data_IF_823452082777
#
_entry.id   IF_823452082777
#
_cell.length_a   1.000
_cell.length_b   1.000
_cell.length_c   1.000
_cell.angle_alpha   90.00
_cell.angle_beta   90.00
_cell.angle_gamma   90.00
#
_symmetry.space_group_name_H-M   'P 1'
#
loop_
_entity.id
_entity.type
_entity.pdbx_description
1 polymer ?
#
# COMPACT_ATOMS: atom_id res chain seq x y z
N UNK A 1 4.64 -17.59 -20.25
CA UNK A 1 4.96 -16.36 -19.80
C UNK A 1 3.40 -16.03 -19.64
N UNK A 2 2.30 -16.49 -18.90
CA UNK A 2 0.75 -16.19 -19.19
C UNK A 2 0.27 -14.97 -18.47
N UNK A 3 1.07 -14.02 -18.53
CA UNK A 3 0.55 -12.72 -18.47
C UNK A 3 -1.14 -12.51 -18.29
N UNK A 4 -1.83 -13.23 -19.12
CA UNK A 4 -2.83 -13.19 -19.81
C UNK A 4 -3.63 -14.06 -18.59
N UNK A 5 -3.24 -15.32 -17.75
CA UNK A 5 -3.64 -16.48 -16.92
C UNK A 5 -3.71 -15.89 -15.59
N UNK A 6 -2.72 -14.83 -15.34
CA UNK A 6 -2.88 -13.72 -14.00
C UNK A 6 -3.49 -12.92 -13.87
N UNK A 7 -3.78 -11.99 -15.51
CA UNK A 7 -5.19 -11.41 -14.99
C UNK A 7 -6.58 -11.53 -15.12
N UNK A 8 -6.74 -12.62 -15.99
CA UNK A 8 -8.26 -14.01 -15.91
C UNK A 8 -8.52 -14.67 -14.49
N UNK A 9 -7.48 -14.94 -13.46
CA UNK A 9 -6.95 -15.11 -11.86
C UNK A 9 -7.43 -13.41 -11.09
N UNK A 10 -6.76 -12.30 -11.99
CA UNK A 10 -7.69 -11.38 -10.90
C UNK A 10 -8.80 -10.73 -10.90
N UNK A 11 -9.41 -11.07 -12.09
CA UNK A 11 -10.84 -10.72 -12.38
C UNK A 11 -11.73 -11.19 -11.52
N UNK A 12 -11.07 -12.96 -11.54
CA UNK A 12 -12.13 -13.86 -10.26
C UNK A 12 -11.96 -13.48 -9.30
N UNK A 13 -11.15 -11.80 -8.54
CA UNK A 13 -11.39 -11.47 -7.73
C UNK A 13 -12.16 -10.98 -6.55
N UNK A 14 -13.17 -10.95 -7.15
CA UNK A 14 -14.48 -10.10 -6.93
C UNK A 14 -15.02 -10.48 -5.32
N UNK A 15 -13.91 -11.59 -4.39
CA UNK A 15 -14.40 -11.47 -2.64
C UNK A 15 -13.65 -10.64 -2.32
N UNK A 16 -13.08 -9.34 -2.27
CA UNK A 16 -12.14 -8.34 -1.60
C UNK A 16 -13.17 -8.11 -0.98
N UNK A 17 -12.39 -7.82 0.52
CA UNK A 17 -13.53 -7.23 1.22
C UNK A 17 -13.65 -5.83 1.25
N UNK A 18 -14.78 -5.30 1.37
CA UNK A 18 -15.36 -3.63 1.19
C UNK A 18 -13.89 -2.93 1.64
N UNK A 19 -13.74 -2.69 2.57
CA UNK A 19 -13.03 -2.41 3.21
C UNK A 19 -11.14 -1.98 3.02
N UNK A 20 -11.10 -2.80 1.96
CA UNK A 20 -10.13 -3.13 0.97
C UNK A 20 -10.04 -1.98 -0.26
N UNK A 21 -10.98 -1.70 -1.00
CA UNK A 21 -11.61 -0.69 -1.68
C UNK A 21 -11.31 1.36 -1.10
N UNK A 22 -11.55 1.16 0.07
CA UNK A 22 -11.41 2.34 0.82
C UNK A 22 -9.70 2.61 0.87
N UNK A 23 -8.89 1.33 1.20
CA UNK A 23 -7.50 1.78 0.95
C UNK A 23 -7.19 2.08 -0.11
N UNK A 24 -7.47 0.87 -1.53
CA UNK A 24 -7.56 1.62 -2.74
C UNK A 24 -7.48 3.02 -3.10
N UNK A 25 -8.73 3.51 -2.78
CA UNK A 25 -9.38 4.76 -3.15
C UNK A 25 -8.02 5.76 -2.27
N UNK A 26 -7.53 5.63 -1.22
CA UNK A 26 -6.42 6.50 -0.18
C UNK A 26 -5.08 6.37 -1.19
N UNK A 27 -4.54 5.33 -1.13
CA UNK A 27 -3.73 4.99 -2.80
C UNK A 27 -3.86 5.65 -3.65
N UNK A 28 -4.98 5.87 -4.52
CA UNK A 28 -5.36 5.98 -5.79
C UNK A 28 -5.04 7.49 -6.02
N UNK A 29 -5.48 8.54 -4.45
CA UNK A 29 -5.52 9.82 -4.03
C UNK A 29 -4.08 10.57 -3.88
N UNK A 30 -3.30 9.19 -3.03
CA UNK A 30 -2.06 9.55 -2.80
C UNK A 30 -0.96 9.45 -4.36
N UNK A 31 -1.39 8.88 -5.14
CA UNK A 31 -0.88 8.48 -6.84
C UNK A 31 -1.12 10.17 -7.17
N UNK A 32 -2.02 10.41 -7.45
CA UNK A 32 -2.95 11.63 -7.71
C UNK A 32 -1.94 12.93 -7.28
N UNK A 33 -1.60 12.75 -6.22
CA UNK A 33 -0.89 13.69 -5.23
C UNK A 33 0.61 13.94 -5.79
N UNK A 34 1.19 12.59 -5.79
CA UNK A 34 2.45 12.91 -6.08
C UNK A 34 2.82 12.96 -7.79
N UNK A 35 1.44 12.77 -8.68
CA UNK A 35 1.88 12.99 -9.89
C UNK A 35 1.59 14.99 -9.90
N UNK A 36 0.70 15.67 -9.20
CA UNK A 36 0.71 17.02 -9.20
C UNK A 36 1.82 17.32 -8.61
N UNK A 37 2.32 16.96 -7.86
CA UNK A 37 3.87 17.40 -7.00
C UNK A 37 4.85 17.24 -7.70
N UNK A 38 4.72 15.88 -8.97
CA UNK A 38 6.00 15.82 -10.09
C UNK A 38 5.38 16.96 -10.95
N UNK A 39 4.61 17.31 -11.24
CA UNK A 39 4.86 18.80 -12.36
C UNK A 39 4.94 19.71 -11.67
N UNK A 40 4.46 20.10 -10.35
CA UNK A 40 4.49 21.20 -9.57
C UNK A 40 6.32 21.70 -9.87
N UNK A 41 7.22 20.37 -9.31
CA UNK A 41 8.56 20.52 -9.41
C UNK A 41 8.72 20.74 -11.00
N UNK A 42 8.53 19.64 -11.80
CA UNK A 42 9.04 20.21 -13.04
C UNK A 42 9.10 21.41 -13.73
N UNK A 43 8.10 22.14 -13.18
CA UNK A 43 7.65 23.72 -13.36
C UNK A 43 8.69 24.75 -12.64
N UNK A 44 8.56 24.73 -11.92
CA UNK A 44 8.73 25.58 -10.50
C UNK A 44 10.32 25.25 -9.99
N UNK A 45 10.83 23.72 -10.44
CA UNK A 45 12.09 23.07 -9.69
C UNK A 45 13.09 24.06 -10.10
N UNK A 46 13.28 24.26 -11.51
CA UNK A 46 14.53 25.16 -12.18
C UNK A 46 14.61 26.82 -11.38
N UNK A 47 13.93 27.29 -10.63
CA UNK A 47 14.11 28.31 -10.23
C UNK A 47 14.51 28.65 -8.88
N UNK A 48 13.86 27.35 -8.36
CA UNK A 48 14.67 27.15 -6.44
C UNK A 48 15.99 26.56 -6.38
N UNK A 49 16.77 26.67 -5.64
CA UNK A 49 18.26 25.51 -5.12
C UNK A 49 17.95 24.60 -5.93
N UNK A 50 18.46 23.95 -6.97
CA UNK A 50 18.58 22.90 -7.74
C UNK A 50 19.03 21.76 -7.20
N UNK A 51 19.61 21.20 -6.08
CA UNK A 51 19.97 20.32 -5.41
C UNK A 51 18.50 19.45 -4.62
N UNK A 52 17.70 21.01 -4.10
CA UNK A 52 16.50 20.70 -3.12
C UNK A 52 15.36 20.35 -4.01
N UNK A 53 15.47 20.67 -5.48
CA UNK A 53 14.24 20.07 -6.40
C UNK A 53 14.37 18.77 -6.37
N UNK A 54 15.79 18.62 -6.90
CA UNK A 54 16.15 17.12 -7.31
C UNK A 54 15.75 16.00 -6.17
N UNK A 55 16.83 16.30 -5.04
CA UNK A 55 16.27 15.58 -4.03
C UNK A 55 14.88 15.20 -3.77
N UNK A 56 13.66 16.29 -3.68
CA UNK A 56 12.13 16.30 -3.85
C UNK A 56 11.89 15.11 -5.03
N UNK A 57 11.97 15.14 -6.27
CA UNK A 57 11.62 14.38 -7.52
C UNK A 57 11.81 13.20 -7.58
N UNK A 58 13.57 12.89 -6.79
CA UNK A 58 13.27 11.47 -6.68
C UNK A 58 12.61 10.85 -5.20
N UNK A 59 12.34 11.76 -4.37
CA UNK A 59 11.04 10.72 -3.40
C UNK A 59 10.09 11.24 -3.78
N UNK A 60 9.10 11.86 -4.93
CA UNK A 60 8.01 11.67 -5.08
C UNK A 60 8.19 10.65 -6.10
N UNK A 61 9.30 10.29 -6.75
CA UNK A 61 9.30 9.11 -7.91
C UNK A 61 9.33 7.72 -6.79
N UNK A 62 10.02 7.84 -6.11
CA UNK A 62 10.13 6.41 -5.30
C UNK A 62 8.69 6.57 -4.69
N UNK A 63 7.81 7.17 -4.14
CA UNK A 63 6.96 7.12 -3.34
C UNK A 63 5.88 6.76 -4.28
N UNK A 64 5.80 7.33 -5.46
CA UNK A 64 4.63 6.96 -6.68
C UNK A 64 5.34 5.49 -6.91
N UNK A 65 6.58 4.91 -7.28
CA UNK A 65 6.37 3.61 -7.41
C UNK A 65 6.14 2.60 -6.20
N UNK A 66 6.16 3.15 -5.14
CA UNK A 66 5.95 2.55 -4.05
C UNK A 66 4.25 2.58 -3.81
N UNK A 67 3.46 3.32 -4.27
CA UNK A 67 2.01 3.94 -4.47
C UNK A 67 1.60 2.79 -5.20
N UNK A 68 2.60 2.88 -6.68
CA UNK A 68 1.54 2.11 -7.67
C UNK A 68 1.99 0.40 -7.28
N UNK A 69 3.04 0.09 -6.93
CA UNK A 69 3.43 -1.44 -6.70
C UNK A 69 2.46 -2.25 -5.32
N UNK A 70 1.83 -0.90 -4.73
CA UNK A 70 0.91 -1.25 -3.16
C UNK A 70 -0.56 -1.61 -4.23
N UNK A 71 -0.72 -0.43 -5.04
CA UNK A 71 -1.73 -0.81 -5.29
C UNK A 71 -2.57 -1.63 -6.56
N UNK A 72 -1.22 -2.41 -7.04
CA UNK A 72 -1.07 -3.67 -7.83
C UNK A 72 -1.20 -5.06 -6.81
N UNK A 73 -1.07 -4.46 -5.63
CA UNK A 73 -0.39 -6.00 -4.94
C UNK A 73 -1.96 -5.84 -3.62
N UNK A 74 -2.73 -4.44 -3.95
CA UNK A 74 -3.85 -4.92 -2.57
C UNK A 74 -4.67 -6.33 -3.85
N UNK A 75 -5.02 -6.70 -4.90
CA UNK A 75 -5.93 -7.45 -4.92
C UNK A 75 -5.00 -8.86 -4.89
N UNK A 76 -4.34 -8.88 -4.77
CA UNK A 76 -3.46 -10.35 -4.01
C UNK A 76 -3.88 -10.61 -3.42
N UNK A 77 -4.11 -11.88 -2.99
CA UNK A 77 -4.46 -12.42 -1.59
C UNK A 77 -3.71 -13.40 -1.25
N UNK A 78 -2.35 -12.37 -1.20
CA UNK A 78 -0.45 -12.56 -1.05
C UNK A 78 -0.34 -11.97 0.57
N UNK A 79 0.22 -12.76 1.14
CA UNK A 79 0.82 -11.81 3.00
C UNK A 79 1.62 -10.96 2.28
N UNK A 80 2.36 -11.29 1.22
CA UNK A 80 3.55 -10.41 0.60
C UNK A 80 2.63 -9.18 0.09
N UNK A 81 2.09 -9.13 -0.42
CA UNK A 81 1.33 -7.90 -0.97
C UNK A 81 0.54 -7.10 0.41
N UNK A 82 -0.07 -7.67 0.89
CA UNK A 82 -0.22 -7.05 2.49
C UNK A 82 0.87 -6.34 2.83
N UNK A 83 2.07 -6.97 3.45
CA UNK A 83 3.27 -6.81 4.02
C UNK A 83 3.46 -5.18 3.24
N UNK A 84 3.81 -5.53 2.06
CA UNK A 84 4.17 -4.39 1.37
C UNK A 84 3.35 -3.39 0.94
N UNK A 85 1.91 -2.92 1.10
CA UNK A 85 1.15 -1.93 1.22
C UNK A 85 1.09 -1.79 2.70
N UNK A 86 1.44 -1.91 3.55
CA UNK A 86 1.34 -1.73 4.77
C UNK A 86 3.09 -0.92 5.54
N UNK A 87 3.53 -1.44 4.85
CA UNK A 87 5.15 -0.84 4.39
C UNK A 87 5.35 0.22 3.87
N UNK A 88 4.49 0.87 2.80
CA UNK A 88 4.45 1.87 1.64
C UNK A 88 3.09 2.40 2.42
N UNK A 89 2.30 2.12 3.16
CA UNK A 89 1.48 3.00 3.92
C UNK A 89 2.31 4.23 5.33
N UNK A 90 3.37 3.17 5.58
CA UNK A 90 4.27 3.46 7.03
C UNK A 90 5.19 4.20 6.30
N UNK A 91 5.88 4.00 5.07
CA UNK A 91 6.97 4.94 4.26
C UNK A 91 5.79 6.36 3.88
N UNK A 92 4.66 6.32 3.69
CA UNK A 92 3.94 7.48 3.09
C UNK A 92 4.01 9.10 4.24
N UNK A 93 3.30 8.31 5.27
CA UNK A 93 3.23 8.99 6.19
C UNK A 93 4.69 10.22 6.75
N UNK A 94 6.06 9.41 7.08
CA UNK A 94 6.94 10.63 7.34
C UNK A 94 7.20 11.32 5.66
N UNK A 95 7.35 10.45 5.02
CA UNK A 95 7.04 11.84 3.44
C UNK A 95 6.36 12.87 3.02
N UNK A 96 5.11 12.51 3.88
CA UNK A 96 3.95 13.28 3.58
C UNK A 96 4.04 14.42 4.96
N UNK A 97 4.50 14.01 5.74
CA UNK A 97 5.02 15.69 6.87
C UNK A 97 6.25 16.56 6.18
N UNK A 98 7.03 15.34 5.68
CA UNK A 98 8.55 16.00 5.27
C UNK A 98 7.97 16.93 4.27
N UNK A 99 6.44 16.54 3.22
CA UNK A 99 6.33 17.60 2.15
C UNK A 99 5.32 19.21 3.16
N UNK A 100 5.12 18.55 3.97
CA UNK A 100 4.21 19.55 4.82
C UNK A 100 5.53 20.55 5.57
N UNK A 101 6.14 19.89 6.27
CA UNK A 101 7.34 21.41 6.93
C UNK A 101 7.85 22.02 5.72
N UNK A 102 8.50 21.56 4.39
CA UNK A 102 8.82 22.11 3.98
C UNK A 102 8.34 23.38 2.98
N UNK A 103 6.59 23.33 3.26
CA UNK A 103 5.97 24.16 2.33
C UNK A 103 6.29 23.91 0.60
N UNK A 104 6.24 22.39 0.08
CA UNK A 104 6.43 22.03 -0.90
C UNK A 104 5.25 21.55 -1.56
N UNK A 105 4.35 22.57 -2.08
CA UNK A 105 3.59 22.68 -2.78
C UNK A 105 2.03 22.47 -2.39
N UNK A 106 0.78 23.10 -3.03
CA UNK A 106 -0.52 23.37 -2.63
C UNK A 106 -1.14 21.49 -2.32
N UNK A 107 -1.36 21.73 -1.37
CA UNK A 107 -2.31 20.41 -0.82
C UNK A 107 -3.70 20.68 -1.25
N UNK A 108 -4.00 19.85 -1.84
CA UNK A 108 -5.64 19.65 -2.02
C UNK A 108 -6.91 19.23 -1.27
N UNK A 109 -6.01 18.63 -0.12
CA UNK A 109 -6.59 18.18 1.43
C UNK A 109 -5.57 18.73 2.02
N UNK A 110 -5.86 18.73 3.62
CA UNK A 110 -4.97 19.17 4.75
C UNK A 110 -4.28 18.17 5.01
N UNK A 111 -3.02 18.81 5.14
CA UNK A 111 -2.00 17.26 4.95
C UNK A 111 -2.31 16.73 6.46
N UNK A 112 -2.92 17.33 7.37
CA UNK A 112 -3.22 16.38 8.83
C UNK A 112 -4.74 15.33 8.95
N UNK A 113 -5.44 15.41 7.60
CA UNK A 113 -6.73 14.78 6.96
C UNK A 113 -5.89 13.94 6.30
N UNK A 114 -5.10 13.70 5.71
CA UNK A 114 -4.27 13.22 4.70
C UNK A 114 -3.55 11.66 5.43
N UNK A 115 -2.80 12.44 6.58
CA UNK A 115 -2.32 11.74 7.74
C UNK A 115 -2.86 10.91 8.58
N UNK A 116 -4.44 11.31 8.75
CA UNK A 116 -5.64 10.17 9.73
C UNK A 116 -5.92 9.64 8.96
N UNK A 117 -5.94 9.16 7.53
CA UNK A 117 -6.38 8.72 6.25
C UNK A 117 -6.03 7.55 5.98
N UNK A 118 -4.41 8.01 6.02
CA UNK A 118 -3.42 7.20 6.04
C UNK A 118 -3.11 6.07 7.21
N UNK A 119 -3.11 6.76 8.29
CA UNK A 119 -3.33 5.86 9.80
C UNK A 119 -4.28 4.94 9.87
N UNK A 120 -5.85 5.70 9.63
CA UNK A 120 -6.87 4.64 9.25
C UNK A 120 -6.44 3.80 8.48
N UNK A 121 -6.26 3.42 7.19
CA UNK A 121 -5.97 2.93 6.33
C UNK A 121 -5.01 1.90 6.42
N UNK A 122 -4.34 1.92 7.24
CA UNK A 122 -3.18 1.49 8.54
C UNK A 122 -4.25 -0.17 9.32
N UNK A 123 -4.49 0.68 9.84
CA UNK A 123 -5.86 0.24 10.86
C UNK A 123 -6.80 -0.66 9.89
N UNK A 124 -7.36 -0.50 9.02
CA UNK A 124 -8.46 -0.98 7.82
C UNK A 124 -7.55 -2.70 7.64
N UNK A 125 -5.77 -2.51 7.48
CA UNK A 125 -5.12 -3.44 6.71
C UNK A 125 -4.79 -4.53 7.92
N UNK A 126 -5.32 -4.13 9.36
CA UNK A 126 -5.09 -5.38 10.80
C UNK A 126 -6.84 -5.71 10.71
N UNK A 127 -7.88 -5.45 9.80
CA UNK A 127 -8.73 -5.72 10.22
C UNK A 127 -9.07 -7.27 9.71
N UNK A 128 -9.78 -8.27 11.12
CA UNK A 128 -9.82 -9.71 10.69
C UNK A 128 -10.52 -9.85 8.97
N UNK A 129 -11.38 -9.47 8.70
CA UNK A 129 -11.34 -9.77 7.21
C UNK A 129 -10.29 -9.67 6.39
N UNK A 130 -9.35 -8.30 6.21
CA UNK A 130 -8.31 -8.08 5.57
C UNK A 130 -7.32 -9.26 5.70
N UNK A 131 -7.18 -9.41 7.13
CA UNK A 131 -6.45 -10.45 7.19
C UNK A 131 -6.47 -11.75 6.83
N UNK A 132 -8.00 -11.97 6.73
CA UNK A 132 -8.26 -13.58 6.23
C UNK A 132 -8.17 -13.47 4.59
N UNK A 133 -8.41 -12.30 4.51
CA UNK A 133 -8.32 -12.29 3.00
C UNK A 133 -6.89 -12.86 2.16
N UNK A 134 -5.80 -11.56 2.68
CA UNK A 134 -4.07 -11.79 2.45
C UNK A 134 -3.63 -13.54 3.02
N UNK A 135 -4.23 -14.23 3.84
CA UNK A 135 -4.19 -15.41 4.10
C UNK A 135 -4.26 -16.85 2.98
N UNK A 136 -3.55 -17.00 2.23
CA UNK A 136 -3.73 -18.87 1.54
C UNK A 136 -4.64 -19.67 2.47
N UNK A 137 -5.32 -20.42 2.44
CA UNK A 137 -6.25 -20.69 3.12
C UNK A 137 -5.58 -21.66 4.64
N UNK A 138 -5.32 -21.12 5.42
CA UNK A 138 -5.05 -21.40 6.82
C UNK A 138 -5.46 -21.95 7.56
N UNK A 139 -6.08 -22.80 8.51
CA UNK A 139 -7.03 -23.01 9.52
C UNK A 139 -7.28 -22.01 10.39
N UNK A 140 -6.29 -21.29 10.76
CA UNK A 140 -6.41 -20.27 11.69
C UNK A 140 -5.60 -18.90 10.97
N UNK A 141 -6.42 -17.95 11.31
CA UNK A 141 -5.59 -16.30 11.37
C UNK A 141 -4.55 -16.38 12.54
N UNK A 142 -3.39 -15.84 11.89
CA UNK A 142 -2.93 -15.43 12.91
C UNK A 142 -2.88 -14.52 14.29
N UNK A 143 -2.51 -14.19 15.39
CA UNK A 143 -2.98 -12.51 16.05
C UNK A 143 -1.82 -12.12 15.77
N UNK A 144 -2.29 -10.56 16.11
CA UNK A 144 -2.58 -9.24 15.58
C UNK A 144 -0.83 -9.26 15.45
N UNK A 145 0.37 -9.45 16.80
CA UNK A 145 1.11 -9.73 17.32
C UNK A 145 1.86 -10.03 16.43
N UNK A 146 1.72 -11.34 15.79
CA UNK A 146 2.21 -11.83 14.29
C UNK A 146 2.41 -11.02 13.21
N UNK A 147 1.31 -10.87 12.96
CA UNK A 147 1.18 -9.53 11.95
C UNK A 147 1.84 -8.28 12.14
N UNK A 148 1.91 -7.67 13.04
CA UNK A 148 2.97 -6.92 13.70
C UNK A 148 4.71 -7.28 13.24
N UNK A 149 5.05 -8.48 13.72
CA UNK A 149 6.36 -8.72 13.56
C UNK A 149 6.68 -9.21 11.89
N UNK A 150 5.39 -9.35 11.03
CA UNK A 150 5.42 -9.45 9.44
C UNK A 150 5.96 -8.60 8.69
N UNK A 151 5.25 -7.55 9.26
CA UNK A 151 5.91 -6.15 9.15
C UNK A 151 7.72 -5.99 8.99
N UNK A 152 8.10 -6.47 9.95
CA UNK A 152 9.51 -6.62 9.62
C UNK A 152 10.30 -7.35 9.53
N UNK A 153 10.05 -8.70 9.75
CA UNK A 153 10.46 -9.80 10.14
C UNK A 153 9.90 -10.73 8.68
N UNK A 154 10.73 -11.10 7.77
CA UNK A 154 9.92 -11.83 6.74
C UNK A 154 9.53 -13.53 7.17
N UNK A 155 8.09 -13.35 7.05
CA UNK A 155 7.72 -15.26 7.97
C UNK A 155 8.36 -16.32 7.08
N UNK A 156 9.04 -17.12 7.74
CA UNK A 156 9.65 -18.32 7.54
C UNK A 156 8.44 -19.38 6.79
N UNK A 157 8.39 -19.50 5.56
CA UNK A 157 6.81 -20.11 4.83
C UNK A 157 7.12 -21.89 5.53
N UNK A 158 7.83 -22.29 6.21
CA UNK A 158 8.20 -23.40 6.89
C UNK A 158 7.36 -23.80 8.13
N UNK A 159 6.83 -23.08 8.87
CA UNK A 159 5.80 -22.93 9.79
C UNK A 159 4.72 -23.13 10.20
N UNK A 160 4.08 -22.65 8.48
CA UNK A 160 2.55 -23.23 8.71
C UNK A 160 2.49 -23.69 7.28
N UNK A 161 1.95 -25.24 7.97
CA UNK A 161 1.35 -26.58 7.15
C UNK A 161 0.50 -25.86 6.02
N UNK A 162 0.90 -25.70 4.81
CA UNK A 162 0.01 -24.82 3.71
C UNK A 162 -1.28 -26.30 3.51
N UNK A 163 -2.06 -26.38 4.08
CA UNK A 163 -3.37 -27.55 3.93
C UNK A 163 -4.12 -26.29 3.13
N UNK A 164 -4.23 -26.81 1.58
CA UNK A 164 -5.12 -26.84 1.06
C UNK A 164 -6.74 -27.25 1.97
N UNK A 165 -7.40 -26.48 2.27
CA UNK A 165 -8.60 -26.29 2.63
C UNK A 165 -9.54 -27.03 1.57
N UNK A 166 -9.56 -28.60 1.23
CA UNK A 166 -10.34 -29.02 0.25
C UNK A 166 -11.57 -29.42 0.72
N UNK A 167 -13.07 -28.51 0.10
CA UNK A 167 -14.32 -28.35 0.43
C UNK A 167 -14.81 -29.50 0.42
N UNK A 168 -14.64 -30.13 1.67
CA UNK A 168 -15.49 -31.36 2.00
C UNK A 168 -16.91 -31.13 1.56
N UNK A 169 -17.18 -31.36 0.22
CA UNK A 169 -18.43 -31.15 -0.26
C UNK A 169 -19.22 -33.02 0.09
N UNK A 170 -19.99 -32.99 1.76
CA UNK A 170 -20.67 -33.69 1.95
C UNK A 170 -21.69 -33.24 1.04
#
# INVERSE_FOLDING_TARGET
>A
MDLFGGIIRRIKAFNMPPSMYIVEFILTYVLIRNMNLFYYLEINGWSREWVQSTFLMTIVIITTILTIRAMIGIPSSDRYSWRTTVRTLIILIPMTVFYYVFEFGYFFIDPWVLLLIMSVSIGIMFLPSVRRYHIPPMRKVPPIKEWVKFIFIRPQETEYEYRFVYSEKK
#
